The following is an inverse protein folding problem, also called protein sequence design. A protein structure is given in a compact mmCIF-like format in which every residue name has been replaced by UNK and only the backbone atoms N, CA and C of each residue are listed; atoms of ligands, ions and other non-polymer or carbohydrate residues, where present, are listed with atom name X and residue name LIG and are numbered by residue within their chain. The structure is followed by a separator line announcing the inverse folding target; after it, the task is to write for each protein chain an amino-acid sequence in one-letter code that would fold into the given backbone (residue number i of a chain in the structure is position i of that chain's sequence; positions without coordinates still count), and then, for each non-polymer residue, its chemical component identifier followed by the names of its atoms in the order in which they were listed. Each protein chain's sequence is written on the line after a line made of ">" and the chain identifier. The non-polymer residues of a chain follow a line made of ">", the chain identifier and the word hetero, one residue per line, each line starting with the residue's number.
data_IF_698117216248
#
_entry.id   IF_698117216248
#
_cell.length_a   1.000
_cell.length_b   1.000
_cell.length_c   1.000
_cell.angle_alpha   90.00
_cell.angle_beta   90.00
_cell.angle_gamma   90.00
#
_symmetry.space_group_name_H-M   'P 1'
#
loop_
_entity.id
_entity.type
_entity.pdbx_description
1 polymer ?
#
# COMPACT_ATOMS: atom_id res chain seq x y z
N UNK A 1 -10.48 2.67 -3.43
CA UNK A 1 -10.48 1.77 -4.20
C UNK A 1 -9.27 0.51 -4.13
N UNK A 2 -9.16 -0.66 -4.90
CA UNK A 2 -7.91 -0.75 -5.20
C UNK A 2 -8.11 -1.30 -6.31
N UNK A 3 -7.40 -0.84 -7.53
CA UNK A 3 -6.88 -1.44 -8.20
C UNK A 3 -5.69 -2.15 -9.07
N UNK A 4 -6.03 -3.53 -9.77
CA UNK A 4 -5.43 -4.11 -9.78
C UNK A 4 -4.55 -4.26 -11.29
N UNK A 5 -3.65 -4.04 -11.46
CA UNK A 5 -3.15 -3.51 -13.38
C UNK A 5 -2.58 -4.48 -13.29
N UNK A 6 -2.37 -4.59 -15.04
CA UNK A 6 -1.06 -5.71 -15.61
C UNK A 6 0.21 -4.86 -15.98
N UNK A 7 1.08 -5.58 -15.89
CA UNK A 7 2.21 -4.32 -16.79
C UNK A 7 2.66 -5.40 -17.30
N UNK A 8 3.58 -4.54 -18.76
CA UNK A 8 3.89 -5.07 -20.11
C UNK A 8 4.79 -6.45 -19.64
N UNK A 9 5.64 -6.69 -18.49
CA UNK A 9 6.52 -7.50 -18.20
C UNK A 9 5.79 -8.74 -17.90
N UNK A 10 4.18 -8.99 -18.23
CA UNK A 10 3.44 -9.61 -17.45
C UNK A 10 3.30 -9.94 -15.68
N UNK A 11 3.73 -8.59 -15.63
CA UNK A 11 3.55 -8.73 -13.54
C UNK A 11 2.43 -7.90 -13.66
N UNK A 12 1.87 -7.94 -12.07
CA UNK A 12 0.83 -7.75 -11.62
C UNK A 12 1.33 -6.53 -10.93
N UNK A 13 0.82 -5.67 -10.28
CA UNK A 13 0.74 -4.38 -9.44
C UNK A 13 -0.63 -4.11 -8.86
N UNK A 14 -1.32 -3.95 -7.36
CA UNK A 14 -2.18 -3.08 -7.22
C UNK A 14 -1.69 -1.69 -6.50
N UNK A 15 -2.87 -1.14 -6.85
CA UNK A 15 -2.82 0.39 -6.08
C UNK A 15 -4.07 0.59 -5.11
N UNK A 16 -3.65 1.35 -3.94
CA UNK A 16 -4.37 1.70 -3.02
C UNK A 16 -4.14 3.23 -3.43
N UNK A 17 -6.41 3.33 -3.56
CA UNK A 17 -6.06 4.75 -4.08
C UNK A 17 -7.71 5.38 -2.70
N UNK A 18 -7.74 6.19 -2.41
CA UNK A 18 -8.39 7.27 -1.68
C UNK A 18 -10.13 6.90 -2.53
N UNK A 19 -11.12 7.52 -2.09
CA UNK A 19 -12.46 7.71 -2.52
C UNK A 19 -12.12 8.75 -3.38
N UNK A 20 -11.42 9.58 -3.70
CA UNK A 20 -11.38 10.52 -4.62
C UNK A 20 -10.30 10.12 -5.60
N UNK A 21 -9.84 8.70 -5.52
CA UNK A 21 -9.01 8.23 -6.64
C UNK A 21 -7.37 8.74 -6.53
N UNK A 22 -7.10 9.00 -5.46
CA UNK A 22 -5.64 9.90 -5.29
C UNK A 22 -5.04 7.99 -4.75
N UNK A 23 -3.76 8.20 -5.11
CA UNK A 23 -2.92 6.70 -5.00
C UNK A 23 -2.52 7.18 -3.88
N UNK A 24 -2.98 6.28 -2.86
CA UNK A 24 -2.42 6.15 -0.93
C UNK A 24 -0.92 5.28 -1.05
N UNK A 25 -0.73 3.75 -2.00
CA UNK A 25 -0.13 3.10 -2.31
C UNK A 25 -0.26 1.85 -2.88
N UNK A 26 1.14 1.99 -3.60
CA UNK A 26 1.46 1.02 -4.69
C UNK A 26 2.07 0.05 -4.06
N UNK A 27 1.83 -0.96 -4.92
CA UNK A 27 2.53 -2.59 -4.58
C UNK A 27 3.05 -2.53 -4.99
N UNK A 28 4.38 -3.82 -4.83
CA UNK A 28 5.51 -4.31 -5.48
C UNK A 28 4.68 -5.08 -6.44
N UNK A 29 5.63 -5.36 -7.66
CA UNK A 29 5.10 -6.49 -8.85
C UNK A 29 5.40 -7.83 -8.36
N UNK A 30 4.20 -8.30 -8.51
CA UNK A 30 3.95 -10.17 -8.26
C UNK A 30 4.25 -10.80 -9.73
N UNK A 31 4.54 -11.56 -9.72
CA UNK A 31 4.41 -12.86 -10.72
C UNK A 31 3.05 -13.27 -11.41
N UNK A 32 2.28 -13.65 -10.40
CA UNK A 32 1.05 -14.11 -10.33
C UNK A 32 0.06 -13.45 -10.17
N UNK A 33 -1.11 -13.59 -10.82
CA UNK A 33 -2.44 -12.91 -10.78
C UNK A 33 -3.22 -13.37 -9.65
N UNK A 34 -2.61 -14.66 -9.49
CA UNK A 34 -3.82 -15.03 -7.99
C UNK A 34 -2.87 -14.77 -6.43
N UNK A 35 -1.52 -14.45 -6.70
CA UNK A 35 -0.42 -13.71 -5.73
C UNK A 35 -1.14 -12.39 -5.50
N UNK A 36 -1.67 -11.52 -6.23
CA UNK A 36 -2.04 -10.04 -6.25
C UNK A 36 -3.00 -10.13 -5.48
N UNK A 37 -4.23 -11.18 -6.24
CA UNK A 37 -5.41 -11.18 -5.39
C UNK A 37 -5.54 -11.55 -4.39
N UNK A 38 -4.62 -12.83 -3.70
CA UNK A 38 -4.35 -13.52 -2.18
C UNK A 38 -4.01 -12.04 -1.57
N UNK A 39 -3.09 -11.36 -2.03
CA UNK A 39 -2.30 -10.10 -0.84
C UNK A 39 -3.66 -8.79 -0.80
N UNK A 40 -4.02 -9.03 -2.04
CA UNK A 40 -5.71 -7.68 -2.03
C UNK A 40 -6.83 -8.31 -0.71
N UNK A 41 -6.76 -9.45 -0.88
CA UNK A 41 -7.73 -9.90 0.47
C UNK A 41 -7.38 -10.11 1.65
N UNK A 42 -6.15 -10.63 1.81
CA UNK A 42 -5.18 -10.21 2.90
C UNK A 42 -5.62 -9.30 3.87
N UNK A 43 -5.04 -7.83 2.58
CA UNK A 43 -5.30 -6.73 3.21
C UNK A 43 -6.69 -6.17 3.63
N UNK A 44 -7.80 -6.58 3.14
CA UNK A 44 -9.05 -6.59 3.43
C UNK A 44 -9.09 -6.80 4.63
N UNK A 45 -8.99 -8.48 4.84
CA UNK A 45 -9.08 -9.04 5.67
C UNK A 45 -8.05 -8.61 7.17
N UNK A 46 -6.89 -8.49 6.55
CA UNK A 46 -5.97 -7.82 7.93
C UNK A 46 -6.27 -6.63 8.60
N UNK A 47 -6.55 -6.76 9.73
CA UNK A 47 -6.94 -5.95 10.57
C UNK A 47 -5.60 -5.12 10.59
N UNK A 48 -4.89 -4.24 10.97
CA UNK A 48 -3.81 -3.39 11.13
C UNK A 48 -2.67 -3.80 11.58
N UNK A 49 -3.68 -4.64 12.99
CA UNK A 49 -1.99 -6.07 13.65
C UNK A 49 -1.30 -6.16 12.80
N UNK A 50 -1.90 -6.84 11.65
CA UNK A 50 -0.85 -7.81 10.77
C UNK A 50 0.06 -7.22 9.15
N UNK A 51 0.03 -5.70 10.27
CA UNK A 51 0.81 -4.84 9.06
C UNK A 51 1.89 -4.17 9.63
N UNK A 52 2.85 -3.75 9.14
CA UNK A 52 4.02 -2.56 9.66
C UNK A 52 4.19 -1.34 8.46
N UNK A 53 4.32 -0.58 9.23
CA UNK A 53 4.81 0.91 8.62
C UNK A 53 6.35 0.98 8.37
N UNK A 54 7.25 1.11 7.37
CA UNK A 54 8.39 0.86 7.58
C UNK A 54 8.96 2.82 6.74
N UNK A 55 9.31 3.51 7.69
CA UNK A 55 9.49 4.80 7.43
C UNK A 55 10.92 5.02 6.49
N UNK A 56 11.07 5.94 5.71
CA UNK A 56 12.31 6.17 4.65
C UNK A 56 12.16 7.69 4.62
N UNK A 57 13.81 8.30 4.16
CA UNK A 57 14.00 9.15 3.36
C UNK A 57 15.12 9.00 2.76
N UNK A 58 14.52 9.21 0.65
CA UNK A 58 15.27 9.16 -0.14
C UNK A 58 16.61 10.25 0.13
N UNK A 59 17.54 10.19 -0.79
CA UNK A 59 18.63 10.78 -0.90
C UNK A 59 18.50 12.10 -1.35
N UNK A 60 17.23 12.64 -1.74
CA UNK A 60 16.79 14.05 -1.89
C UNK A 60 16.34 14.50 -1.10
N UNK A 61 16.14 14.16 0.29
CA UNK A 61 15.56 14.30 1.53
C UNK A 61 13.95 14.47 1.17
N UNK A 62 13.56 13.20 0.61
CA UNK A 62 11.66 13.38 0.86
C UNK A 62 11.96 12.19 1.14
N UNK A 63 10.46 12.42 1.79
CA UNK A 63 9.74 10.85 2.88
C UNK A 63 9.17 9.68 2.11
N UNK A 64 9.34 8.85 2.43
CA UNK A 64 8.15 8.12 2.00
C UNK A 64 8.17 6.94 3.18
N UNK A 65 6.79 6.10 3.13
CA UNK A 65 6.98 4.73 3.50
C UNK A 65 7.05 3.60 2.91
N UNK A 66 7.40 2.21 3.52
CA UNK A 66 6.96 1.05 3.13
C UNK A 66 5.84 0.32 3.44
N UNK A 67 4.81 -0.27 3.55
CA UNK A 67 4.11 -1.11 3.85
C UNK A 67 4.49 -2.94 4.06
N UNK A 68 4.78 -3.10 4.93
CA UNK A 68 5.41 -4.79 5.15
C UNK A 68 4.37 -5.66 5.92
N UNK A 69 4.38 -6.79 6.08
CA UNK A 69 3.79 -7.83 6.42
C UNK A 69 5.05 -7.61 7.88
N UNK A 70 4.05 -7.88 9.05
CA UNK A 70 5.10 -8.07 10.12
C UNK A 70 5.76 -9.32 10.30
N UNK A 71 5.50 -10.36 9.66
CA UNK A 71 6.55 -11.53 9.45
C UNK A 71 7.30 -11.61 7.97
N UNK A 72 7.41 -9.79 7.83
CA UNK A 72 8.60 -9.64 7.13
C UNK A 72 8.05 -9.93 5.33
N UNK A 73 8.47 -9.26 4.57
CA UNK A 73 8.05 -8.82 3.44
C UNK A 73 7.39 -7.67 2.68
N UNK A 74 7.52 -7.35 1.26
CA UNK A 74 7.19 -5.71 1.25
C UNK A 74 5.92 -5.78 0.59
N UNK A 75 4.95 -5.09 0.92
CA UNK A 75 3.67 -5.13 -0.08
C UNK A 75 3.40 -3.99 -0.89
N UNK A 76 4.45 -3.03 -0.32
CA UNK A 76 4.34 -1.73 -1.01
C UNK A 76 4.64 -0.64 -0.48
N UNK A 77 4.79 0.75 -1.56
CA UNK A 77 5.40 1.71 -0.82
C UNK A 77 4.66 2.99 -1.42
N UNK A 78 4.92 4.45 -0.71
CA UNK A 78 3.95 5.51 -0.87
C UNK A 78 4.93 6.06 -1.68
N UNK A 79 3.85 7.08 -2.43
CA UNK A 79 4.62 8.28 -3.05
C UNK A 79 5.41 9.24 -2.34
N UNK A 80 6.32 9.76 -2.87
CA UNK A 80 7.02 10.67 -1.89
C UNK A 80 6.61 12.20 -1.35
N UNK A 81 6.67 12.27 -0.17
CA UNK A 81 6.42 13.40 0.75
C UNK A 81 7.13 14.59 0.30
N UNK A 82 6.80 15.55 0.56
CA UNK A 82 7.99 16.60 0.91
C UNK A 82 8.45 17.04 2.18
N UNK A 83 7.64 16.53 3.09
CA UNK A 83 8.02 16.56 4.58
C UNK A 83 7.18 14.97 5.34
N UNK A 84 7.87 14.85 6.72
CA UNK A 84 7.74 14.06 7.78
C UNK A 84 5.95 13.92 8.16
N UNK A 85 5.53 15.34 8.00
CA UNK A 85 4.25 15.31 8.65
C UNK A 85 3.56 14.95 7.54
N UNK A 86 3.36 15.46 6.41
CA UNK A 86 3.04 14.97 4.80
C UNK A 86 2.73 13.26 4.96
N UNK A 87 4.33 12.55 5.40
CA UNK A 87 4.18 10.99 5.61
C UNK A 87 3.18 10.82 6.37
N UNK A 88 3.13 11.12 7.68
CA UNK A 88 2.61 10.96 8.49
C UNK A 88 1.02 10.84 8.45
N UNK A 89 0.52 11.81 7.95
CA UNK A 89 -0.97 11.69 7.63
C UNK A 89 -0.99 11.26 6.28
N UNK A 90 -0.09 10.84 5.45
CA UNK A 90 -0.04 9.67 4.24
C UNK A 90 -0.33 8.35 5.05
N UNK A 91 0.04 7.92 5.93
CA UNK A 91 0.07 6.66 6.82
C UNK A 91 -1.30 6.67 7.71
N UNK A 92 -1.94 7.31 8.07
CA UNK A 92 -3.12 7.85 8.65
C UNK A 92 -4.11 7.23 7.91
N UNK A 93 -4.07 8.44 6.80
CA UNK A 93 -4.86 8.28 5.67
C UNK A 93 -5.29 6.67 5.33
N UNK A 94 -4.28 5.88 4.71
CA UNK A 94 -3.91 4.43 4.49
C UNK A 94 -4.40 3.60 5.52
N UNK A 95 -4.08 3.67 6.48
CA UNK A 95 -4.61 2.75 7.53
C UNK A 95 -6.21 2.94 8.00
N UNK A 96 -7.13 3.95 8.01
CA UNK A 96 -7.97 4.51 7.64
C UNK A 96 -8.97 3.84 6.62
N UNK A 97 -7.92 3.88 5.18
CA UNK A 97 -9.20 3.37 4.11
C UNK A 97 -8.43 1.90 4.00
N UNK A 98 -7.77 1.14 4.93
CA UNK A 98 -7.09 -0.06 4.64
C UNK A 98 -8.66 -0.76 5.79
N UNK A 99 -9.05 0.01 7.17
CA UNK A 99 -9.87 -0.51 7.69
C UNK A 99 -11.16 -0.43 7.29
N UNK A 100 -11.59 0.91 6.51
CA UNK A 100 -12.88 0.78 5.97
C UNK A 100 -12.87 -0.43 4.97
N UNK A 101 -11.95 -0.69 4.32
CA UNK A 101 -12.33 -2.08 3.23
C UNK A 101 -12.73 -3.18 3.66
N UNK A 102 -12.24 -3.46 5.28
CA UNK A 102 -12.73 -4.53 5.80
C UNK A 102 -15.12 -4.25 6.03
N UNK A 103 -15.33 -2.94 6.15
CA UNK A 103 -16.51 -2.77 6.51
C UNK A 103 -17.51 -2.61 5.38
N UNK A 104 -16.50 -2.77 3.97
CA UNK A 104 -17.57 -2.93 2.51
C UNK A 104 -18.02 -4.01 2.06
N UNK A 105 -18.67 -5.12 3.09
CA UNK A 105 -19.16 -6.39 3.33
C UNK A 105 -20.38 -6.67 3.10
#
# INVERSE_FOLDING_TARGET
>A
MIEIQKNKEKTYIFYLKTITGNTLLSSVNYADKAKVEEVVQDLKNSKVRKISFERKTNHSGNFLFSLKYRKGGLIGNSELYQSEAGMENGIKNLIRRINSLSEEN
#
